data_IF_553296228647
#
_entry.id   IF_553296228647
#
_cell.length_a   1.000
_cell.length_b   1.000
_cell.length_c   1.000
_cell.angle_alpha   90.00
_cell.angle_beta   90.00
_cell.angle_gamma   90.00
#
_symmetry.space_group_name_H-M   'P 1'
#
loop_
_entity.id
_entity.type
_entity.pdbx_description
1 polymer ?
#
# COMPACT_ATOMS: atom_id res chain seq x y z
N UNK A 1 11.53 6.50 31.26
CA UNK A 1 12.27 7.38 30.25
C UNK A 1 12.67 6.48 29.03
N UNK A 2 14.00 5.84 29.53
CA UNK A 2 14.64 4.62 28.54
C UNK A 2 13.69 3.64 27.57
N UNK A 3 12.68 3.20 28.85
CA UNK A 3 11.42 2.19 28.56
C UNK A 3 10.68 2.51 27.03
N UNK A 4 10.39 4.35 26.93
CA UNK A 4 9.77 4.75 26.01
C UNK A 4 10.59 4.83 24.87
N UNK A 5 11.86 5.03 24.57
CA UNK A 5 12.75 5.45 23.81
C UNK A 5 12.64 3.83 22.65
N UNK A 6 12.94 3.10 23.69
CA UNK A 6 12.86 1.16 23.10
C UNK A 6 11.34 1.37 22.15
N UNK A 7 10.79 1.72 23.09
CA UNK A 7 8.85 1.06 22.39
C UNK A 7 9.14 2.06 21.20
N UNK A 8 9.38 3.80 21.11
CA UNK A 8 9.50 3.92 20.01
C UNK A 8 10.38 3.85 18.53
N UNK A 9 11.34 2.84 19.14
CA UNK A 9 12.22 2.64 17.94
C UNK A 9 11.54 1.19 17.60
N UNK A 10 11.02 0.89 18.47
CA UNK A 10 10.46 -0.67 17.24
C UNK A 10 8.90 0.02 16.96
N UNK A 11 8.40 1.26 17.68
CA UNK A 11 7.09 1.45 16.43
C UNK A 11 7.56 2.34 15.61
N UNK A 12 8.64 2.39 14.92
CA UNK A 12 9.10 3.18 14.04
C UNK A 12 9.62 1.90 13.08
N UNK A 13 10.28 0.92 13.55
CA UNK A 13 10.06 -0.26 12.76
C UNK A 13 9.12 -0.92 12.62
N UNK A 14 7.77 -1.22 13.12
CA UNK A 14 6.66 -1.30 12.57
C UNK A 14 5.64 -0.97 11.64
N UNK A 15 6.35 0.70 11.99
CA UNK A 15 5.80 2.03 10.34
C UNK A 15 6.92 1.84 9.32
N UNK A 16 7.64 1.23 9.26
CA UNK A 16 8.68 1.18 8.11
C UNK A 16 7.99 0.08 7.93
N UNK A 17 7.37 -1.21 8.13
CA UNK A 17 7.29 -2.24 7.57
C UNK A 17 5.71 -2.03 7.26
N UNK A 18 5.12 -1.48 7.92
CA UNK A 18 3.47 -1.14 6.96
C UNK A 18 4.06 -0.41 5.63
N UNK A 19 4.49 0.62 5.85
CA UNK A 19 5.22 1.61 4.76
C UNK A 19 5.58 0.39 3.28
N UNK A 20 6.13 -0.29 3.57
CA UNK A 20 7.00 -1.04 2.67
C UNK A 20 5.77 -2.08 2.15
N UNK A 21 4.94 -2.37 3.28
CA UNK A 21 3.83 -3.42 2.27
C UNK A 21 2.29 -2.51 1.90
N UNK A 22 2.42 -1.27 2.28
CA UNK A 22 1.29 -0.63 1.58
C UNK A 22 2.26 -0.24 -0.04
N UNK A 23 3.23 0.13 -0.19
CA UNK A 23 3.81 0.34 -1.26
C UNK A 23 4.09 -0.98 -2.11
N UNK A 24 4.30 -1.92 -1.74
CA UNK A 24 4.05 -3.62 -2.64
C UNK A 24 2.96 -3.36 -3.08
N UNK A 25 1.95 -3.34 -2.17
CA UNK A 25 0.23 -3.79 -2.41
C UNK A 25 -0.22 -2.21 -3.70
N UNK A 26 0.30 -0.88 -3.70
CA UNK A 26 0.57 -0.12 -4.68
C UNK A 26 1.02 -0.50 -5.70
N UNK A 27 2.11 -1.76 -5.59
CA UNK A 27 2.85 -1.89 -6.94
C UNK A 27 2.12 -2.99 -8.03
N UNK A 28 1.84 -3.86 -7.06
CA UNK A 28 0.94 -5.02 -7.82
C UNK A 28 -0.35 -4.49 -8.03
N UNK A 29 -0.97 -3.60 -7.68
CA UNK A 29 -2.16 -2.78 -8.12
C UNK A 29 -2.17 -2.21 -9.61
N UNK A 30 -0.74 -1.28 -9.40
CA UNK A 30 -0.15 -0.34 -10.62
C UNK A 30 0.14 -1.66 -12.05
N UNK A 31 0.67 -3.12 -11.38
CA UNK A 31 1.02 -4.20 -12.30
C UNK A 31 -0.28 -4.66 -13.03
N UNK A 32 -1.26 -5.26 -12.37
CA UNK A 32 -2.64 -5.84 -12.84
C UNK A 32 -3.38 -4.78 -13.55
N UNK A 33 -3.30 -3.43 -13.18
CA UNK A 33 -4.19 -2.33 -13.97
C UNK A 33 -3.52 -1.86 -15.20
N UNK A 34 -2.01 -2.62 -15.46
CA UNK A 34 -1.32 -1.81 -17.06
C UNK A 34 -1.83 -2.42 -17.66
N UNK A 35 -1.91 -3.80 -17.49
CA UNK A 35 -1.92 -4.71 -18.55
C UNK A 35 -3.57 -4.46 -19.58
N UNK A 36 -3.11 -5.02 -21.03
CA UNK A 36 -4.02 -4.56 -21.84
C UNK A 36 -5.53 -4.87 -21.27
N UNK A 37 -5.76 -6.14 -20.84
CA UNK A 37 -7.32 -6.39 -20.32
C UNK A 37 -7.42 -5.88 -19.11
N UNK A 38 -6.53 -5.69 -18.29
CA UNK A 38 -6.73 -5.31 -16.97
C UNK A 38 -7.59 -3.86 -16.91
N UNK A 39 -8.38 -3.93 -15.19
CA UNK A 39 -8.92 -2.48 -15.28
C UNK A 39 -8.50 -2.19 -13.77
N UNK A 40 -8.92 -1.01 -13.57
CA UNK A 40 -8.91 -0.49 -11.91
C UNK A 40 -9.75 -1.60 -10.67
N UNK A 41 -10.62 -2.25 -11.30
CA UNK A 41 -11.37 -3.48 -10.71
C UNK A 41 -10.05 -4.46 -10.24
N UNK A 42 -9.66 -4.94 -10.88
CA UNK A 42 -8.29 -5.63 -10.96
C UNK A 42 -6.79 -5.35 -9.87
N UNK A 43 -6.76 -4.15 -9.91
CA UNK A 43 -5.95 -3.70 -9.40
C UNK A 43 -6.13 -3.32 -8.01
N UNK A 44 -7.80 -2.74 -7.64
CA UNK A 44 -8.27 -2.76 -5.96
C UNK A 44 -8.40 -3.92 -5.70
N UNK A 45 -8.55 -5.39 -6.36
CA UNK A 45 -8.72 -7.00 -6.06
C UNK A 45 -7.20 -7.06 -5.60
N UNK A 46 -6.63 -6.86 -6.46
CA UNK A 46 -4.93 -7.53 -6.08
C UNK A 46 -4.12 -6.85 -5.34
N UNK A 47 -4.57 -5.28 -4.66
CA UNK A 47 -4.00 -4.65 -3.92
C UNK A 47 -4.79 -5.18 -2.55
N UNK A 48 -5.90 -5.04 -2.57
CA UNK A 48 -6.47 -5.84 -1.50
C UNK A 48 -6.31 -7.04 -0.92
N UNK A 49 -6.27 -7.93 -2.01
CA UNK A 49 -5.96 -9.06 -1.74
C UNK A 49 -4.19 -9.48 -1.08
N UNK A 50 -3.28 -8.60 -1.24
CA UNK A 50 -2.10 -8.26 -1.12
C UNK A 50 -1.94 -7.77 0.53
N UNK A 51 -3.05 -6.56 0.43
CA UNK A 51 -2.75 -6.10 1.83
C UNK A 51 -3.69 -7.56 2.98
N UNK A 52 -4.67 -7.57 2.45
CA UNK A 52 -4.99 -8.96 3.36
C UNK A 52 -4.11 -10.06 4.00
N UNK A 53 -3.43 -10.68 2.78
CA UNK A 53 -1.82 -11.45 3.08
C UNK A 53 -0.91 -10.72 4.20
N UNK A 54 -1.09 -9.94 4.64
CA UNK A 54 -0.15 -8.80 5.52
C UNK A 54 -0.61 -9.73 7.08
N UNK A 55 -1.59 -10.28 7.60
CA UNK A 55 -1.86 -11.01 8.72
C UNK A 55 -2.02 -10.14 9.76
N UNK A 56 -2.89 -8.68 9.30
CA UNK A 56 -3.10 -7.65 10.50
C UNK A 56 -2.19 -6.60 10.93
N UNK A 57 -1.19 -6.69 9.86
CA UNK A 57 0.06 -5.25 9.57
C UNK A 57 -0.47 -4.39 9.09
N UNK A 58 -1.90 -4.58 8.51
CA UNK A 58 -2.38 -3.17 7.72
C UNK A 58 -4.08 -3.38 8.71
N UNK A 59 -4.50 -2.46 8.92
CA UNK A 59 -5.66 -2.28 9.18
C UNK A 59 -6.84 -1.19 8.61
N UNK A 60 -8.02 -0.96 8.71
CA UNK A 60 -8.21 -0.01 8.00
C UNK A 60 -8.24 0.21 6.67
N UNK A 61 -8.12 -0.66 5.80
CA UNK A 61 -7.39 -0.76 4.18
C UNK A 61 -8.08 0.12 3.57
N UNK A 62 -7.47 1.00 3.00
CA UNK A 62 -8.43 1.74 1.80
C UNK A 62 -7.15 2.31 0.25
N UNK A 63 -7.80 1.50 -0.52
CA UNK A 63 -6.81 1.54 -1.93
C UNK A 63 -7.63 2.00 -3.33
N UNK A 64 -7.33 2.77 -3.47
CA UNK A 64 -7.28 4.16 -4.51
C UNK A 64 -6.76 3.81 -5.97
N UNK A 65 -7.20 3.40 -6.64
CA UNK A 65 -6.45 2.48 -8.33
C UNK A 65 -7.42 3.98 -9.46
N UNK A 66 -6.55 4.60 -9.77
CA UNK A 66 -6.47 5.37 -10.89
C UNK A 66 -5.90 4.67 -12.16
N UNK A 67 -6.68 4.67 -13.78
CA UNK A 67 -6.12 4.78 -14.47
C UNK A 67 -6.61 5.83 -15.89
N UNK A 68 -5.45 6.26 -16.79
CA UNK A 68 -5.88 7.28 -17.76
C UNK A 68 -5.20 5.95 -18.86
N UNK A 69 -5.57 7.18 -20.45
CA UNK A 69 -4.90 6.48 -21.32
C UNK A 69 -3.34 5.91 -21.97
N UNK A 70 -2.68 6.65 -20.52
CA UNK A 70 -0.99 6.67 -20.45
C UNK A 70 -0.53 5.78 -19.31
N UNK A 71 -1.59 6.48 -18.63
CA UNK A 71 -0.70 6.12 -16.92
C UNK A 71 -1.42 5.77 -15.69
N UNK A 72 -1.07 4.88 -15.54
CA UNK A 72 -1.80 3.86 -14.27
C UNK A 72 -1.10 4.64 -12.72
N UNK A 73 -1.92 4.87 -11.49
CA UNK A 73 -1.46 5.11 -10.12
C UNK A 73 -2.29 4.32 -9.03
N UNK A 74 -1.90 4.00 -8.19
CA UNK A 74 -2.63 3.43 -7.32
C UNK A 74 -1.81 3.71 -5.77
N UNK A 75 -2.75 4.21 -4.65
CA UNK A 75 -2.99 4.30 -3.46
C UNK A 75 -3.39 3.90 -2.86
N UNK A 76 -2.54 3.01 -1.56
CA UNK A 76 -3.23 2.39 -1.16
C UNK A 76 -2.52 2.41 0.87
N UNK A 77 -3.97 3.23 1.67
CA UNK A 77 -3.08 3.74 2.74
C UNK A 77 -4.11 2.46 4.10
N UNK A 78 -3.23 2.71 5.06
CA UNK A 78 -3.55 1.81 6.43
C UNK A 78 -3.21 2.06 7.46
N UNK A 79 -3.77 1.56 8.74
CA UNK A 79 -3.38 1.72 10.13
C UNK A 79 -2.30 1.12 10.60
N UNK A 80 -1.26 1.22 11.11
CA UNK A 80 -0.23 0.35 11.46
C UNK A 80 -0.58 -0.26 13.06
N UNK A 81 -0.45 -1.10 13.61
CA UNK A 81 -0.24 -1.21 14.84
C UNK A 81 0.62 -0.72 15.87
N UNK A 82 -0.34 -0.12 17.22
CA UNK A 82 0.27 0.95 18.27
C UNK A 82 0.97 -0.08 19.49
N UNK A 83 2.24 0.48 19.86
CA UNK A 83 2.78 0.33 20.83
C UNK A 83 2.71 1.16 22.00
N UNK A 84 2.87 2.09 20.99
CA UNK A 84 2.98 3.61 21.89
C UNK A 84 1.71 4.10 22.53
N UNK A 85 0.83 3.88 23.38
CA UNK A 85 -0.38 4.36 23.62
C UNK A 85 -0.51 5.84 23.38
N UNK A 86 -1.92 6.34 22.79
CA UNK A 86 -2.14 7.92 22.68
C UNK A 86 -1.52 8.52 21.32
N UNK A 87 -1.09 7.50 20.65
CA UNK A 87 -1.07 7.60 18.87
C UNK A 87 -1.75 6.88 17.77
N UNK A 88 -2.15 7.65 16.92
CA UNK A 88 -2.62 6.88 15.82
C UNK A 88 -1.32 6.84 14.09
N UNK A 89 -0.87 6.09 14.02
CA UNK A 89 -0.16 6.05 12.64
C UNK A 89 -0.58 5.61 11.80
N UNK A 90 -1.26 6.02 10.04
CA UNK A 90 -1.11 5.81 9.15
C UNK A 90 0.00 5.77 8.42
N UNK A 91 -0.06 4.70 7.40
CA UNK A 91 0.91 4.53 6.15
C UNK A 91 0.50 4.69 5.02
N UNK A 92 1.25 5.00 4.43
CA UNK A 92 0.72 5.25 2.93
C UNK A 92 2.04 5.29 1.57
N UNK A 93 1.27 4.51 1.00
CA UNK A 93 2.45 3.47 -0.39
C UNK A 93 1.56 4.62 -1.74
N UNK A 94 2.13 4.41 -2.63
CA UNK A 94 2.04 4.78 -3.56
C UNK A 94 2.57 4.45 -5.00
N UNK A 95 1.95 4.09 -6.12
CA UNK A 95 3.36 3.60 -7.19
C UNK A 95 2.04 4.10 -8.53
N UNK A 96 3.03 4.42 -9.49
CA UNK A 96 2.21 4.66 -10.77
C UNK A 96 3.42 4.54 -11.65
N UNK A 97 2.78 3.86 -13.16
CA UNK A 97 3.40 3.32 -14.13
C UNK A 97 2.87 3.83 -15.00
N UNK A 98 3.50 3.45 -17.10
CA UNK A 98 2.59 3.66 -18.15
C UNK A 98 1.51 2.56 -18.65
N UNK A 99 0.95 3.08 -19.18
CA UNK A 99 0.03 1.47 -19.95
C UNK A 99 0.97 0.87 -20.96
N UNK A 100 0.30 -0.20 -20.89
CA UNK A 100 1.33 -1.01 -21.97
C UNK A 100 0.52 -0.76 -22.94
N UNK A 101 1.03 -0.37 -24.38
CA UNK A 101 0.51 0.31 -25.72
C UNK A 101 1.72 -0.74 -27.05
N UNK A 102 0.95 -1.96 -27.61
CA UNK A 102 1.46 -1.83 -28.59
C UNK A 102 1.99 -1.28 -29.75
N UNK A 103 3.25 -0.84 -29.88
CA UNK A 103 3.59 -0.37 -30.96
C UNK A 103 4.15 -1.00 -32.54
N UNK A 104 2.95 -1.10 -33.22
CA UNK A 104 3.24 -1.64 -34.30
C UNK A 104 4.16 -1.36 -35.11
#
# INVERSE_FOLDING_TARGET
>A
MFFLVVLTILQAAVYLHGYNLAQAAAAVAVEETRLYDGGTGDGYAAASSTAAKSGGMLNNISVNVSRSATQVSATVTGDVPLLVPGMNLTVTGTASGPVERWVD
#
